data_IF_669715229363
#
_entry.id   IF_669715229363
#
_cell.length_a   1.000
_cell.length_b   1.000
_cell.length_c   1.000
_cell.angle_alpha   90.00
_cell.angle_beta   90.00
_cell.angle_gamma   90.00
#
_symmetry.space_group_name_H-M   'P 1'
#
loop_
_entity.id
_entity.type
_entity.pdbx_description
1 polymer ?
#
# COMPACT_ATOMS: atom_id res chain seq x y z
N UNK A 1 3.41 4.69 9.49
CA UNK A 1 3.87 3.56 9.35
C UNK A 1 5.19 3.51 8.93
N UNK A 2 5.82 2.17 8.64
CA UNK A 2 7.92 2.31 8.90
C UNK A 2 7.76 3.18 7.19
N UNK A 3 6.56 3.07 6.31
CA UNK A 3 7.02 3.28 5.17
C UNK A 3 6.76 5.06 4.99
N UNK A 4 5.51 5.69 6.11
CA UNK A 4 5.34 7.15 5.61
C UNK A 4 6.86 7.84 7.02
N UNK A 5 7.30 7.01 7.69
CA UNK A 5 8.56 7.88 8.57
C UNK A 5 9.80 7.77 7.28
N UNK A 6 9.75 6.79 6.33
CA UNK A 6 11.11 6.81 5.36
C UNK A 6 10.86 7.97 4.47
N UNK A 7 9.32 7.61 3.75
CA UNK A 7 8.84 8.98 3.30
C UNK A 7 9.33 11.01 3.63
N UNK A 8 9.07 10.58 4.81
CA UNK A 8 9.45 12.34 5.26
C UNK A 8 10.91 11.71 6.09
N UNK A 9 11.85 11.19 6.23
CA UNK A 9 13.14 10.85 6.26
C UNK A 9 13.97 11.19 4.71
N UNK A 10 13.55 10.59 3.67
CA UNK A 10 13.79 10.86 2.48
C UNK A 10 13.46 12.43 1.76
N UNK A 11 12.74 12.88 2.04
CA UNK A 11 12.02 14.41 1.81
C UNK A 11 12.91 15.46 2.52
N UNK A 12 12.94 15.43 4.03
CA UNK A 12 13.93 15.73 4.10
C UNK A 12 15.36 15.51 4.50
N UNK A 13 15.65 14.99 3.61
CA UNK A 13 17.42 14.96 3.37
C UNK A 13 18.06 15.76 2.40
N UNK A 14 18.67 16.90 3.13
CA UNK A 14 19.68 17.51 2.29
C UNK A 14 20.48 17.32 1.45
N UNK A 15 20.92 15.36 1.35
CA UNK A 15 22.06 15.56 0.21
C UNK A 15 21.12 14.44 -0.29
N UNK A 16 21.75 14.57 -1.66
CA UNK A 16 21.34 14.13 -3.00
C UNK A 16 20.86 12.33 -3.05
N UNK A 17 19.82 11.96 -3.55
CA UNK A 17 19.48 10.38 -3.16
C UNK A 17 20.53 9.80 -4.26
N UNK A 18 21.26 8.60 -3.43
CA UNK A 18 21.59 7.78 -4.91
C UNK A 18 20.29 6.96 -5.94
N UNK A 19 20.69 6.90 -6.44
CA UNK A 19 19.87 6.00 -7.72
C UNK A 19 18.81 4.81 -7.23
N UNK A 20 19.29 4.20 -6.23
CA UNK A 20 18.82 2.66 -5.45
C UNK A 20 17.35 3.24 -4.86
N UNK A 21 18.31 4.65 -3.77
CA UNK A 21 17.20 5.27 -2.65
C UNK A 21 16.14 6.29 -3.42
N UNK A 22 16.67 6.60 -4.86
CA UNK A 22 15.15 7.74 -5.49
C UNK A 22 14.38 6.47 -5.83
N UNK A 23 14.66 5.12 -6.60
CA UNK A 23 14.05 4.36 -7.24
C UNK A 23 12.67 3.76 -5.64
N UNK A 24 13.04 3.73 -4.72
CA UNK A 24 12.88 3.73 -3.63
C UNK A 24 11.76 4.38 -2.93
N UNK A 25 12.08 5.42 -3.37
CA UNK A 25 11.40 6.25 -2.72
C UNK A 25 10.52 6.75 -3.66
N UNK A 26 10.54 6.82 -5.66
CA UNK A 26 9.81 6.90 -5.54
C UNK A 26 8.00 6.05 -5.69
N UNK A 27 8.72 4.52 -5.79
CA UNK A 27 8.05 3.19 -5.09
C UNK A 27 7.00 3.60 -3.89
N UNK A 28 7.04 4.48 -3.15
CA UNK A 28 6.85 4.57 -1.92
C UNK A 28 5.57 5.75 -2.01
N UNK A 29 6.11 7.20 -2.62
CA UNK A 29 5.25 8.07 -3.13
C UNK A 29 4.26 7.76 -4.17
N UNK A 30 4.55 6.85 -5.09
CA UNK A 30 3.37 5.78 -5.93
C UNK A 30 2.29 5.26 -4.52
N UNK A 31 3.08 4.15 -3.89
CA UNK A 31 2.07 3.61 -2.93
C UNK A 31 1.59 4.79 -2.25
N UNK A 32 1.63 5.63 -1.54
CA UNK A 32 1.19 6.41 -0.77
C UNK A 32 0.13 7.25 -1.77
N UNK A 33 0.25 7.43 -2.76
CA UNK A 33 -1.01 8.68 -3.57
C UNK A 33 -2.12 7.29 -4.35
N UNK A 34 -1.64 6.52 -4.31
CA UNK A 34 -2.77 5.23 -4.09
C UNK A 34 -3.47 4.76 -3.50
N UNK A 35 -2.97 4.85 -1.97
CA UNK A 35 -3.11 4.33 -0.90
C UNK A 35 -5.07 5.11 -0.55
N UNK A 36 -6.05 4.84 -0.07
CA UNK A 36 -7.76 5.13 0.41
C UNK A 36 -7.00 4.92 2.00
N UNK A 37 -6.46 6.19 2.60
CA UNK A 37 -6.45 5.78 3.96
C UNK A 37 -7.38 5.31 4.66
N UNK A 38 -9.05 5.29 4.53
CA UNK A 38 -9.38 4.94 5.36
C UNK A 38 -9.50 3.17 5.32
N UNK A 39 -9.02 2.95 4.66
CA UNK A 39 -8.56 1.29 4.58
C UNK A 39 -7.65 1.11 5.44
N UNK A 40 -7.46 -0.12 6.02
CA UNK A 40 -6.17 -0.73 7.27
C UNK A 40 -5.87 -1.79 6.66
N UNK A 41 -4.58 -1.76 6.09
CA UNK A 41 -4.03 -2.55 5.64
C UNK A 41 -2.85 -3.43 6.59
N UNK A 42 -2.88 -3.88 6.11
CA UNK A 42 -1.87 -5.66 6.97
C UNK A 42 -0.44 -4.74 6.91
N UNK A 43 0.77 -5.19 8.00
CA UNK A 43 2.13 -4.60 7.67
C UNK A 43 2.78 -5.19 6.79
N UNK A 44 3.16 -4.26 6.01
CA UNK A 44 3.67 -4.55 4.77
C UNK A 44 3.48 -4.66 3.55
N UNK A 45 1.74 -4.44 3.71
CA UNK A 45 1.06 -4.13 2.59
C UNK A 45 0.63 -2.92 2.40
N UNK A 46 -0.15 -2.77 1.26
CA UNK A 46 -0.74 -1.39 0.79
C UNK A 46 -1.44 -1.78 -0.72
N UNK A 47 -2.32 -0.63 -1.07
CA UNK A 47 -2.94 -0.98 -2.47
C UNK A 47 -1.94 -1.49 -3.48
N UNK A 48 -2.42 -2.12 -4.72
CA UNK A 48 -1.58 -2.04 -5.72
C UNK A 48 -2.61 -1.84 -7.02
N UNK A 49 -1.60 -0.61 -7.19
CA UNK A 49 -2.67 -0.26 -8.03
C UNK A 49 -3.50 0.69 -8.10
N UNK A 50 -4.24 1.11 -6.83
CA UNK A 50 -5.69 1.31 -6.29
C UNK A 50 -6.30 0.48 -5.76
N UNK A 51 -6.14 -0.73 -6.19
CA UNK A 51 -6.97 -2.55 -6.13
C UNK A 51 -6.27 -2.76 -4.86
N UNK A 52 -7.93 -3.79 -4.62
CA UNK A 52 -7.40 -5.12 -3.29
C UNK A 52 -5.95 -5.92 -3.39
N UNK A 53 -5.32 -6.07 -2.53
CA UNK A 53 -3.50 -6.36 -2.84
C UNK A 53 -3.85 -7.73 -2.55
N UNK A 54 -5.00 -8.50 -2.46
CA UNK A 54 -5.08 -9.96 -3.09
C UNK A 54 -4.91 -9.99 -4.52
N UNK A 55 -3.73 -10.93 -5.16
CA UNK A 55 -3.50 -11.40 -6.32
C UNK A 55 -4.75 -11.27 -7.02
N UNK A 56 -5.52 -12.41 -6.36
CA UNK A 56 -6.79 -13.10 -7.22
C UNK A 56 -7.93 -12.33 -6.93
N UNK A 57 -7.74 -11.17 -6.40
CA UNK A 57 -9.23 -10.09 -6.51
C UNK A 57 -8.43 -8.64 -6.22
N UNK A 58 -8.24 -8.52 -7.76
CA UNK A 58 -8.18 -6.72 -7.61
C UNK A 58 -9.12 -5.92 -8.39
N UNK A 59 -10.10 -5.82 -7.37
CA UNK A 59 -11.19 -4.83 -7.16
C UNK A 59 -10.57 -3.69 -6.98
N UNK A 60 -10.87 -2.73 -7.93
CA UNK A 60 -10.39 -1.59 -7.03
C UNK A 60 -11.22 -0.81 -6.10
N UNK A 61 -10.62 -0.19 -5.13
CA UNK A 61 -11.11 -0.19 -3.51
C UNK A 61 -12.11 0.85 -3.33
N UNK A 62 -11.63 2.34 -4.20
CA UNK A 62 -12.93 2.82 -4.27
C UNK A 62 -14.23 2.88 -4.97
N UNK A 63 -14.18 1.60 -5.02
CA UNK A 63 -15.76 1.26 -5.66
C UNK A 63 -16.57 0.31 -5.00
N UNK A 64 -15.44 0.22 -4.17
CA UNK A 64 -16.86 -0.61 -2.81
C UNK A 64 -17.18 0.78 -2.06
N UNK A 65 -18.23 0.30 -1.51
CA UNK A 65 -18.86 1.24 -0.35
C UNK A 65 -17.90 1.25 0.89
N UNK A 66 -17.50 2.43 1.26
CA UNK A 66 -16.73 3.09 2.39
C UNK A 66 -16.76 2.05 3.35
N UNK A 67 -17.57 1.60 4.19
CA UNK A 67 -18.14 0.63 5.17
C UNK A 67 -17.55 -0.80 4.76
N UNK A 68 -17.32 -1.14 3.29
CA UNK A 68 -17.23 -3.08 3.17
C UNK A 68 -15.49 -2.52 2.56
N UNK A 69 -14.90 -1.56 2.57
CA UNK A 69 -13.72 -1.59 2.05
C UNK A 69 -12.52 -2.59 3.19
N UNK A 70 -13.09 -2.25 4.24
CA UNK A 70 -11.99 -2.87 5.16
C UNK A 70 -12.22 -4.39 5.47
N UNK A 71 -13.72 -4.83 5.88
CA UNK A 71 -13.99 -5.99 5.92
C UNK A 71 -13.52 -6.84 4.36
N UNK A 72 -13.45 -6.28 2.61
CA UNK A 72 -13.29 -6.65 1.42
C UNK A 72 -11.58 -7.30 1.35
N UNK A 73 -10.82 -6.05 1.80
CA UNK A 73 -9.40 -6.39 2.38
C UNK A 73 -8.81 -7.19 2.91
N UNK A 74 -9.34 -7.07 4.26
CA UNK A 74 -8.98 -8.15 5.04
C UNK A 74 -9.61 -9.43 4.90
N UNK A 75 -10.47 -9.81 4.51
CA UNK A 75 -11.02 -11.28 3.94
C UNK A 75 -10.11 -11.52 2.66
N UNK A 76 -9.99 -11.08 1.78
CA UNK A 76 -9.31 -11.60 0.45
C UNK A 76 -7.72 -11.76 0.80
N UNK A 77 -7.41 -10.45 0.93
CA UNK A 77 -5.78 -11.07 1.91
C UNK A 77 -5.43 -12.01 2.90
N UNK A 78 -6.03 -12.28 3.90
CA UNK A 78 -6.04 -13.43 4.75
C UNK A 78 -6.17 -14.74 3.63
N UNK A 79 -7.30 -14.66 3.40
CA UNK A 79 -7.69 -15.99 2.36
C UNK A 79 -6.01 -16.04 1.54
N UNK A 80 -6.01 -15.53 0.76
CA UNK A 80 -4.65 -15.52 -0.24
C UNK A 80 -3.22 -16.03 0.85
N UNK A 81 -3.27 -15.55 2.06
CA UNK A 81 -2.47 -16.02 2.57
C UNK A 81 -2.77 -17.34 3.72
N UNK A 82 -3.88 -17.90 3.18
CA UNK A 82 -4.17 -19.03 3.64
C UNK A 82 -3.85 -20.27 2.54
N UNK A 83 -3.89 -20.02 1.79
CA UNK A 83 -3.72 -20.58 0.49
C UNK A 83 -2.80 -20.78 0.23
N UNK A 84 -1.23 -19.75 0.61
CA UNK A 84 0.08 -19.77 0.36
C UNK A 84 0.86 -20.44 1.74
N UNK A 85 -0.01 -21.51 2.20
CA UNK A 85 0.37 -22.27 2.96
C UNK A 85 0.16 -23.07 2.99
#
# INVERSE_FOLDING_TARGET
>A
MPEDARVVKSISYAEELSFNKMLLFVQYIQMYCERDFDVIYLPKQGPVRGVCPAKNYQLPIRKLQESHRNAHNHKYVRREKSFDL
#
